data_IF_217582250746
#
_entry.id   IF_217582250746
#
_cell.length_a   1.000
_cell.length_b   1.000
_cell.length_c   1.000
_cell.angle_alpha   90.00
_cell.angle_beta   90.00
_cell.angle_gamma   90.00
#
_symmetry.space_group_name_H-M   'P 1'
#
loop_
_entity.id
_entity.type
_entity.pdbx_description
1 polymer ?
#
# COMPACT_ATOMS: atom_id res chain seq x y z
N UNK A 1 81.93 -28.93 47.31
CA UNK A 1 80.35 -29.41 47.44
C UNK A 1 79.36 -29.73 46.55
N UNK A 2 79.61 -31.25 45.76
CA UNK A 2 78.89 -31.11 45.49
C UNK A 2 77.43 -31.15 45.16
N UNK A 3 76.56 -31.14 46.46
CA UNK A 3 75.33 -30.80 46.81
C UNK A 3 74.62 -29.40 46.75
N UNK A 4 75.70 -28.81 46.59
CA UNK A 4 74.82 -27.17 46.58
C UNK A 4 75.33 -27.13 45.04
N UNK A 5 75.87 -27.31 44.23
CA UNK A 5 75.81 -27.36 42.83
C UNK A 5 74.74 -28.00 41.84
N UNK A 6 74.33 -28.93 42.77
CA UNK A 6 73.00 -29.23 42.35
C UNK A 6 72.03 -28.38 42.54
N UNK A 7 71.74 -28.38 43.89
CA UNK A 7 70.55 -27.57 44.29
C UNK A 7 70.10 -26.32 43.80
N UNK A 8 71.21 -25.49 43.30
CA UNK A 8 71.77 -24.24 42.59
C UNK A 8 70.86 -24.60 41.25
N UNK A 9 71.57 -25.48 40.76
CA UNK A 9 71.06 -26.18 38.78
C UNK A 9 69.71 -26.59 39.14
N UNK A 10 69.19 -26.64 39.83
CA UNK A 10 67.33 -27.02 40.24
C UNK A 10 66.73 -26.14 40.57
N UNK A 11 67.09 -25.37 40.97
CA UNK A 11 66.55 -23.69 41.29
C UNK A 11 66.92 -23.15 39.89
N UNK A 12 67.41 -23.32 39.38
CA UNK A 12 68.04 -22.38 37.88
C UNK A 12 67.05 -23.11 36.99
N UNK A 13 66.88 -24.31 36.97
CA UNK A 13 65.83 -24.83 36.23
C UNK A 13 64.97 -25.03 36.50
N UNK A 14 64.13 -24.92 37.16
CA UNK A 14 62.78 -24.40 38.05
C UNK A 14 62.06 -23.08 37.59
N UNK A 15 63.07 -22.24 38.04
CA UNK A 15 63.41 -20.75 37.46
C UNK A 15 63.26 -20.62 36.17
N UNK A 16 63.71 -21.02 35.17
CA UNK A 16 63.69 -21.05 33.75
C UNK A 16 62.67 -21.84 33.32
N UNK A 17 62.18 -23.11 33.79
CA UNK A 17 60.69 -23.59 33.56
C UNK A 17 59.32 -22.17 33.85
N UNK A 18 59.71 -22.00 35.14
CA UNK A 18 58.46 -20.52 35.13
C UNK A 18 58.21 -19.34 34.39
N UNK A 19 59.88 -18.95 34.09
CA UNK A 19 59.79 -17.58 33.10
C UNK A 19 59.56 -18.43 31.74
N UNK A 20 59.48 -19.70 30.83
CA UNK A 20 58.91 -19.84 30.05
C UNK A 20 57.47 -19.94 30.13
N UNK A 21 56.98 -20.79 31.61
CA UNK A 21 55.44 -20.74 31.20
C UNK A 21 54.72 -19.49 31.40
N UNK A 22 55.25 -18.36 32.11
CA UNK A 22 54.82 -17.10 32.28
C UNK A 22 54.82 -16.10 30.86
N UNK A 23 56.16 -16.35 29.84
CA UNK A 23 55.40 -16.06 28.84
C UNK A 23 54.69 -16.42 28.13
N UNK A 24 54.78 -17.74 28.15
CA UNK A 24 53.65 -18.48 26.67
C UNK A 24 52.19 -17.96 27.43
N UNK A 25 51.98 -17.75 28.90
CA UNK A 25 50.76 -17.50 29.23
C UNK A 25 50.61 -15.93 28.84
N UNK A 26 51.64 -15.03 29.57
CA UNK A 26 51.74 -13.49 28.82
C UNK A 26 51.23 -13.60 27.25
N UNK A 27 51.80 -14.11 25.89
CA UNK A 27 51.33 -14.23 24.99
C UNK A 27 49.75 -14.43 24.53
N UNK A 28 49.55 -15.91 25.01
CA UNK A 28 48.06 -15.99 25.59
C UNK A 28 47.16 -15.33 25.82
N UNK A 29 47.16 -15.10 26.66
CA UNK A 29 46.47 -13.30 27.28
C UNK A 29 46.58 -12.66 26.29
N UNK A 30 47.15 -11.89 25.57
CA UNK A 30 47.64 -10.98 24.48
C UNK A 30 46.95 -10.88 23.16
N UNK A 31 46.91 -11.97 22.92
CA UNK A 31 46.44 -12.75 21.73
C UNK A 31 44.77 -12.70 21.57
N UNK A 32 44.38 -13.53 22.87
CA UNK A 32 43.20 -13.58 23.17
C UNK A 32 42.49 -12.17 23.97
N UNK A 33 43.27 -11.25 24.45
CA UNK A 33 42.46 -9.77 24.43
C UNK A 33 43.23 -9.02 23.81
N UNK A 34 43.34 -9.50 22.09
CA UNK A 34 43.94 -8.67 20.90
C UNK A 34 42.35 -9.27 20.01
N UNK A 35 42.02 -10.38 20.02
CA UNK A 35 40.60 -10.92 20.08
C UNK A 35 39.23 -10.42 20.15
N UNK A 36 39.56 -10.18 21.46
CA UNK A 36 38.34 -9.42 22.23
C UNK A 36 38.01 -7.65 21.63
N UNK A 37 39.49 -7.26 22.16
CA UNK A 37 39.55 -6.22 21.04
C UNK A 37 38.82 -5.98 19.94
N UNK A 38 38.95 -7.03 18.75
CA UNK A 38 38.10 -6.76 17.33
C UNK A 38 36.87 -7.02 17.65
N UNK A 39 36.62 -7.62 18.10
CA UNK A 39 35.10 -8.64 19.01
C UNK A 39 34.14 -7.41 19.15
N UNK A 40 34.68 -6.83 20.53
CA UNK A 40 34.25 -5.49 21.08
C UNK A 40 33.96 -4.17 19.60
N UNK A 41 35.06 -3.91 18.54
CA UNK A 41 34.62 -3.16 17.91
C UNK A 41 33.79 -3.52 16.48
N UNK A 42 33.79 -4.56 16.32
CA UNK A 42 32.60 -5.26 15.47
C UNK A 42 31.79 -5.01 16.45
N UNK A 43 31.25 -5.21 17.36
CA UNK A 43 29.72 -5.20 18.21
C UNK A 43 29.17 -3.64 18.28
N UNK A 44 30.39 -2.97 18.37
CA UNK A 44 29.96 -1.73 18.33
C UNK A 44 29.44 -0.63 17.46
N UNK A 45 30.04 -1.08 16.04
CA UNK A 45 29.97 -0.70 14.96
C UNK A 45 28.43 -1.27 14.28
N UNK A 46 28.12 -2.98 14.63
CA UNK A 46 26.89 -3.13 14.60
C UNK A 46 25.73 -3.03 15.46
N UNK A 47 26.04 -2.06 16.89
CA UNK A 47 24.75 -1.49 17.12
C UNK A 47 24.67 0.21 17.14
N UNK A 48 26.07 0.70 16.59
CA UNK A 48 25.65 2.06 15.55
C UNK A 48 24.66 2.08 14.93
N UNK A 49 25.23 0.85 14.04
CA UNK A 49 23.90 0.61 12.31
C UNK A 49 22.64 0.48 13.02
N UNK A 50 22.50 -0.57 14.19
CA UNK A 50 21.12 -1.15 14.47
C UNK A 50 20.11 0.25 15.00
N UNK A 51 21.18 1.52 15.86
CA UNK A 51 20.40 2.09 16.29
C UNK A 51 19.88 3.35 15.38
N UNK A 52 20.99 3.68 14.17
CA UNK A 52 20.21 4.32 13.05
C UNK A 52 19.40 3.84 12.32
N UNK A 53 18.74 2.11 12.55
CA UNK A 53 17.65 2.07 11.88
C UNK A 53 16.25 2.07 13.01
N UNK A 54 16.91 2.22 14.00
CA UNK A 54 15.49 2.40 15.17
C UNK A 54 15.28 4.02 14.90
N UNK A 55 16.47 4.96 14.78
CA UNK A 55 16.11 6.58 14.94
C UNK A 55 15.40 6.62 13.04
N UNK A 56 16.07 5.63 12.14
CA UNK A 56 15.14 6.02 10.88
C UNK A 56 13.64 5.52 11.31
N UNK A 57 13.07 4.25 11.62
CA UNK A 57 11.91 3.86 11.69
C UNK A 57 11.23 4.68 12.85
N UNK A 58 11.54 5.57 13.63
CA UNK A 58 10.66 6.10 14.78
C UNK A 58 10.45 7.32 14.05
N UNK A 59 11.24 7.74 13.44
CA UNK A 59 10.99 9.11 12.10
C UNK A 59 9.92 8.66 11.27
N UNK A 60 10.06 7.90 10.66
CA UNK A 60 8.69 7.21 9.69
C UNK A 60 7.54 7.03 10.42
N UNK A 61 7.39 6.32 11.48
CA UNK A 61 6.31 6.24 12.38
C UNK A 61 5.57 7.03 13.00
N UNK A 62 6.42 8.27 13.23
CA UNK A 62 5.84 9.72 13.55
C UNK A 62 5.26 10.19 12.20
N UNK A 63 5.99 10.16 11.47
CA UNK A 63 5.39 11.20 10.20
C UNK A 63 4.02 9.86 9.54
N UNK A 64 4.06 8.90 9.53
CA UNK A 64 2.75 8.09 9.56
C UNK A 64 1.81 8.47 10.77
N UNK A 65 1.59 8.25 11.67
CA UNK A 65 1.26 8.93 12.69
C UNK A 65 0.25 9.68 12.71
N UNK A 66 1.28 11.00 12.35
CA UNK A 66 0.59 12.28 11.61
C UNK A 66 -0.22 12.38 10.54
N UNK A 67 0.23 11.61 9.26
CA UNK A 67 -0.52 11.23 8.54
C UNK A 67 -1.67 10.51 8.83
N UNK A 68 -2.12 9.75 9.25
CA UNK A 68 -3.36 8.81 10.02
C UNK A 68 -3.66 9.72 10.99
N UNK A 69 -3.27 10.64 11.54
CA UNK A 69 -4.45 11.61 12.55
C UNK A 69 -5.00 12.60 11.85
N UNK A 70 -4.38 13.32 10.58
CA UNK A 70 -5.14 13.83 9.64
C UNK A 70 -5.85 14.09 8.90
N UNK A 71 -5.59 12.34 8.61
CA UNK A 71 -6.77 10.99 7.73
C UNK A 71 -7.94 11.24 8.39
N UNK A 72 -7.44 10.97 9.67
CA UNK A 72 -8.83 10.73 10.92
C UNK A 72 -9.60 11.81 11.06
N UNK A 73 -9.29 13.26 10.91
CA UNK A 73 -9.96 14.27 10.92
C UNK A 73 -10.41 15.49 9.68
N UNK A 74 -9.99 14.18 8.79
CA UNK A 74 -10.64 14.53 7.49
C UNK A 74 -9.94 15.60 6.62
N UNK A 75 -8.77 15.74 6.93
CA UNK A 75 -8.25 17.22 6.97
C UNK A 75 -7.18 17.49 5.60
N UNK A 76 -6.48 15.70 5.35
CA UNK A 76 -5.76 15.06 4.41
C UNK A 76 -6.29 15.67 3.58
N UNK A 77 -5.19 16.62 2.33
CA UNK A 77 -5.40 16.41 1.17
C UNK A 77 -4.65 15.55 0.27
N UNK A 78 -5.14 14.95 -1.12
CA UNK A 78 -4.22 14.16 -2.26
C UNK A 78 -2.85 14.69 -2.35
N UNK A 79 -3.00 16.30 -2.56
CA UNK A 79 -1.62 16.95 -2.53
C UNK A 79 -0.72 16.66 -1.30
N UNK A 80 -1.41 17.11 -0.46
CA UNK A 80 -0.31 17.05 1.38
C UNK A 80 -0.10 15.71 1.50
N UNK A 81 -0.61 14.39 1.11
CA UNK A 81 -0.40 13.23 1.20
C UNK A 81 0.84 12.73 0.09
N UNK A 82 0.62 13.30 -1.32
CA UNK A 82 1.99 13.11 -1.91
C UNK A 82 3.08 13.74 -1.44
N UNK A 83 3.25 15.13 -0.89
CA UNK A 83 3.89 15.68 -0.44
C UNK A 83 4.65 14.89 0.79
N UNK A 84 3.77 14.45 1.70
CA UNK A 84 4.61 13.35 2.86
C UNK A 84 5.06 12.33 2.13
N UNK A 85 4.63 11.74 1.51
CA UNK A 85 5.76 10.38 0.99
C UNK A 85 6.52 10.60 -0.07
N UNK A 86 6.57 11.55 -0.46
CA UNK A 86 8.15 12.48 -1.60
C UNK A 86 9.07 12.83 -0.48
N UNK A 87 8.51 13.41 0.67
CA UNK A 87 9.49 13.55 2.01
C UNK A 87 9.70 12.72 2.08
N UNK A 88 9.11 11.18 2.43
CA UNK A 88 9.37 10.08 3.02
C UNK A 88 10.64 9.64 2.28
N UNK A 89 10.42 9.54 0.82
CA UNK A 89 11.40 8.97 -0.41
C UNK A 89 12.65 9.70 -0.37
N UNK A 90 12.54 10.88 -0.42
CA UNK A 90 13.75 11.95 -0.37
C UNK A 90 14.67 11.63 0.73
N UNK A 91 13.74 11.54 1.88
CA UNK A 91 14.99 11.51 3.53
C UNK A 91 15.33 9.87 3.74
N UNK A 92 14.73 8.72 3.14
CA UNK A 92 14.67 7.64 3.68
C UNK A 92 14.44 6.65 2.61
N UNK A 93 15.31 6.62 1.54
CA UNK A 93 15.14 5.79 0.21
C UNK A 93 15.21 4.49 0.03
N UNK A 94 16.03 3.76 0.94
CA UNK A 94 16.25 2.46 0.81
C UNK A 94 15.61 2.41 2.05
N UNK A 95 14.99 2.11 3.27
CA UNK A 95 13.65 1.90 3.88
C UNK A 95 12.36 2.42 3.59
N UNK A 96 12.11 2.96 2.27
CA UNK A 96 10.85 3.60 1.69
C UNK A 96 10.41 2.38 0.84
N UNK A 97 11.58 1.47 0.30
CA UNK A 97 11.78 0.11 -0.53
C UNK A 97 11.44 -0.73 0.17
N UNK A 98 12.36 -0.98 1.45
CA UNK A 98 12.31 -1.81 2.05
C UNK A 98 11.33 -2.19 3.06
N UNK A 99 10.56 -1.39 3.17
CA UNK A 99 8.97 -1.31 3.98
C UNK A 99 7.91 -0.84 3.30
N UNK A 100 8.02 -1.00 2.02
CA UNK A 100 7.10 -1.17 0.98
C UNK A 100 6.17 0.38 1.18
N UNK A 101 6.51 1.52 1.24
CA UNK A 101 6.03 2.62 2.38
C UNK A 101 5.15 2.84 1.02
N UNK A 102 5.30 3.24 -0.33
CA UNK A 102 4.58 3.13 -1.13
C UNK A 102 2.78 2.59 -1.47
N UNK A 103 3.04 1.18 -0.35
CA UNK A 103 1.20 0.77 -0.40
C UNK A 103 0.86 1.78 0.41
N UNK A 104 1.44 1.99 1.77
CA UNK A 104 0.67 2.72 2.54
C UNK A 104 -0.17 3.84 1.88
N UNK A 105 0.91 4.52 1.10
CA UNK A 105 0.47 5.49 0.29
C UNK A 105 -0.49 5.90 -0.73
N UNK A 106 -0.64 4.82 -1.24
CA UNK A 106 -1.95 4.01 -2.54
C UNK A 106 -3.01 3.70 -1.34
N UNK A 107 -2.64 3.17 -0.13
CA UNK A 107 -4.06 2.93 1.08
C UNK A 107 -5.07 3.80 1.45
N UNK A 108 -4.58 5.56 1.44
CA UNK A 108 -4.99 6.29 1.96
C UNK A 108 -5.19 7.13 0.43
N UNK A 109 -4.68 7.00 -0.33
CA UNK A 109 -4.75 7.43 -1.82
C UNK A 109 -6.18 7.33 -2.38
N UNK A 110 -6.23 5.76 -1.85
CA UNK A 110 -7.62 4.97 -2.90
C UNK A 110 -9.00 5.81 -2.07
N UNK A 111 -9.24 6.10 -1.01
CA UNK A 111 -10.63 6.73 -0.17
C UNK A 111 -10.55 7.81 -0.33
N UNK A 112 -9.43 8.84 -0.68
CA UNK A 112 -9.68 10.42 -1.12
C UNK A 112 -9.70 10.88 -2.51
N UNK A 113 -9.45 9.80 -3.54
CA UNK A 113 -9.75 9.79 -4.72
C UNK A 113 -10.81 9.36 -5.15
N UNK A 114 -11.37 8.28 -4.66
CA UNK A 114 -12.92 7.79 -4.30
C UNK A 114 -13.83 8.95 -3.72
N UNK A 115 -13.57 9.60 -2.73
CA UNK A 115 -14.18 10.63 -2.65
C UNK A 115 -14.10 12.08 -3.26
N UNK A 116 -12.98 12.42 -3.82
CA UNK A 116 -13.04 13.33 -5.19
C UNK A 116 -13.38 13.43 -5.80
N UNK A 117 -13.64 11.68 -6.40
CA UNK A 117 -14.13 11.59 -7.93
C UNK A 117 -15.99 11.40 -7.93
N UNK A 118 -16.11 11.32 -6.53
CA UNK A 118 -17.87 11.30 -5.99
C UNK A 118 -17.98 12.94 -6.15
N UNK A 119 -17.63 13.50 -5.71
CA UNK A 119 -18.10 15.42 -5.38
C UNK A 119 -17.14 15.79 -6.70
N UNK A 120 -16.49 15.22 -7.51
CA UNK A 120 -16.42 16.35 -8.62
C UNK A 120 -18.07 16.53 -9.66
N UNK A 121 -17.85 17.68 -9.53
CA UNK A 121 -18.52 18.33 -10.72
C UNK A 121 -17.81 18.61 -12.18
N UNK A 122 -18.03 17.79 -13.04
CA UNK A 122 -17.38 17.42 -14.07
C UNK A 122 -17.48 18.75 -15.48
N UNK A 123 -18.89 19.25 -15.32
CA UNK A 123 -19.03 20.61 -15.58
C UNK A 123 -18.15 21.43 -15.83
N UNK A 124 -18.09 21.81 -14.56
CA UNK A 124 -17.48 23.29 -14.12
C UNK A 124 -15.77 22.92 -14.47
N UNK A 125 -15.52 22.12 -13.60
CA UNK A 125 -13.88 21.94 -14.00
C UNK A 125 -13.02 20.54 -14.27
N UNK A 126 -13.40 20.07 -15.79
CA UNK A 126 -13.23 18.90 -16.33
C UNK A 126 -11.61 18.39 -16.01
N UNK A 127 -10.60 19.10 -15.89
CA UNK A 127 -9.86 19.00 -15.88
C UNK A 127 -9.41 18.47 -14.36
N UNK A 128 -9.49 19.14 -13.30
CA UNK A 128 -9.32 18.96 -12.12
C UNK A 128 -8.93 17.44 -11.43
N UNK A 129 -9.81 16.90 -11.92
CA UNK A 129 -9.86 14.98 -11.06
C UNK A 129 -8.29 14.18 -12.18
N UNK A 130 -8.29 14.60 -13.05
CA UNK A 130 -7.75 14.53 -14.20
C UNK A 130 -6.17 14.36 -13.81
N UNK A 131 -6.31 15.98 -13.36
CA UNK A 131 -5.00 16.68 -13.26
C UNK A 131 -3.95 16.22 -11.96
N UNK A 132 -5.06 15.54 -10.67
CA UNK A 132 -5.10 14.68 -9.81
C UNK A 132 -4.86 13.08 -10.08
N UNK A 133 -4.80 12.31 -10.44
CA UNK A 133 -4.60 11.42 -11.25
C UNK A 133 -3.19 11.25 -11.83
N UNK A 134 -3.17 12.74 -12.62
CA UNK A 134 -1.64 12.42 -13.69
C UNK A 134 -0.32 13.04 -12.83
N UNK A 135 -0.71 13.82 -11.68
CA UNK A 135 0.10 13.87 -10.51
C UNK A 135 0.80 13.04 -10.17
N UNK A 136 -1.02 12.12 -9.33
CA UNK A 136 -0.17 10.41 -9.05
C UNK A 136 0.57 9.07 -9.84
N UNK A 137 -0.07 9.38 -11.40
CA UNK A 137 0.65 8.60 -12.18
C UNK A 137 2.11 8.91 -12.15
N UNK A 138 2.77 10.43 -12.17
CA UNK A 138 3.99 10.82 -12.07
C UNK A 138 4.78 10.34 -10.82
N UNK A 139 4.32 10.34 -9.82
CA UNK A 139 4.74 9.89 -8.55
C UNK A 139 5.17 8.45 -8.66
N UNK A 140 3.87 8.03 -9.14
CA UNK A 140 4.40 6.50 -8.39
C UNK A 140 5.54 5.49 -10.37
N UNK A 141 5.43 7.05 -11.35
CA UNK A 141 6.88 6.26 -11.75
C UNK A 141 8.38 7.07 -11.08
N UNK A 142 8.30 8.00 -10.40
CA UNK A 142 9.01 8.14 -9.52
C UNK A 142 9.54 7.15 -8.01
N UNK A 143 8.09 6.46 -7.82
CA UNK A 143 8.22 5.25 -6.32
C UNK A 143 8.53 3.99 -7.57
N UNK A 144 8.76 4.01 -8.48
CA UNK A 144 8.83 2.50 -9.31
C UNK A 144 8.06 1.69 -8.77
N UNK A 145 6.50 2.36 -8.49
CA UNK A 145 5.21 2.03 -7.32
C UNK A 145 4.25 1.49 -9.07
N UNK A 146 4.88 1.81 -10.45
CA UNK A 146 3.87 1.59 -11.35
C UNK A 146 2.92 0.33 -11.37
N UNK A 147 2.70 -0.67 -10.81
CA UNK A 147 1.95 -1.87 -10.73
C UNK A 147 0.83 -0.90 -9.61
N UNK A 148 1.10 -0.36 -8.80
CA UNK A 148 0.02 -0.54 -7.76
C UNK A 148 -0.94 1.27 -8.02
N UNK A 149 -0.54 1.86 -8.71
CA UNK A 149 -0.98 2.78 -9.48
C UNK A 149 -1.87 2.50 -10.88
N UNK A 150 -1.56 1.27 -11.57
CA UNK A 150 -2.39 0.23 -12.06
C UNK A 150 -3.62 -0.32 -10.66
N UNK A 151 -3.29 -0.86 -9.70
CA UNK A 151 -4.25 -0.89 -9.04
C UNK A 151 -5.73 0.09 -8.37
N UNK A 152 -4.65 0.64 -7.93
CA UNK A 152 -5.48 2.26 -7.33
C UNK A 152 -6.24 2.58 -8.34
N UNK A 153 -5.97 3.09 -9.87
CA UNK A 153 -7.08 3.29 -11.05
C UNK A 153 -7.81 1.97 -11.16
N UNK A 154 -7.45 0.81 -11.22
CA UNK A 154 -8.34 -0.33 -11.32
C UNK A 154 -9.12 -0.12 -10.33
N UNK A 155 -9.22 0.31 -9.18
CA UNK A 155 -10.57 0.08 -7.74
C UNK A 155 -11.22 1.62 -8.25
N UNK A 156 -11.09 2.72 -9.14
CA UNK A 156 -11.44 4.01 -9.08
C UNK A 156 -12.68 3.62 -10.94
N UNK A 157 -11.68 3.28 -11.70
CA UNK A 157 -12.45 2.82 -13.54
C UNK A 157 -13.25 1.56 -13.34
N UNK A 158 -12.60 0.48 -12.83
CA UNK A 158 -13.40 -0.71 -13.27
C UNK A 158 -15.20 -0.58 -12.55
N UNK A 159 -14.92 -0.32 -11.68
CA UNK A 159 -16.56 -0.33 -11.37
C UNK A 159 -17.27 0.88 -11.89
N UNK A 160 -16.95 1.42 -13.32
CA UNK A 160 -17.08 2.50 -14.30
C UNK A 160 -18.41 2.90 -13.71
N UNK A 161 -19.14 3.32 -12.45
CA UNK A 161 -20.13 4.14 -11.90
C UNK A 161 -19.94 5.48 -11.58
N UNK A 162 -18.45 5.99 -11.23
CA UNK A 162 -18.52 7.34 -11.23
C UNK A 162 -17.13 8.20 -11.82
N UNK A 163 -16.17 7.19 -12.61
CA UNK A 163 -15.53 7.89 -13.54
C UNK A 163 -15.82 8.25 -15.12
N UNK A 164 -17.04 6.75 -16.08
CA UNK A 164 -17.27 7.07 -17.29
C UNK A 164 -18.84 7.80 -17.26
N UNK A 165 -19.04 7.47 -16.24
CA UNK A 165 -20.70 8.18 -16.20
C UNK A 165 -20.13 10.17 -16.28
N UNK A 166 -20.09 10.49 -15.20
CA UNK A 166 -19.58 11.76 -15.70
C UNK A 166 -18.94 11.87 -16.54
N UNK A 167 -17.41 11.45 -16.83
CA UNK A 167 -16.34 11.31 -18.21
C UNK A 167 -17.61 11.86 -19.28
N UNK A 168 -18.45 11.10 -19.53
CA UNK A 168 -19.36 11.04 -20.88
C UNK A 168 -20.38 11.94 -20.74
N UNK A 169 -20.75 12.63 -19.64
CA UNK A 169 -21.49 13.81 -19.28
C UNK A 169 -20.88 15.17 -20.08
N UNK A 170 -19.50 14.75 -19.66
CA UNK A 170 -18.74 16.30 -19.97
C UNK A 170 -18.81 15.94 -21.50
N UNK A 171 -18.63 15.07 -22.21
CA UNK A 171 -18.18 15.02 -23.48
C UNK A 171 -19.52 15.63 -24.19
N UNK A 172 -20.48 14.69 -23.71
CA UNK A 172 -21.80 14.96 -24.13
C UNK A 172 -22.34 16.50 -24.43
N UNK A 173 -22.04 16.98 -23.10
CA UNK A 173 -22.85 18.81 -23.05
C UNK A 173 -21.57 19.13 -23.93
N UNK A 174 -20.23 19.29 -24.15
CA UNK A 174 -18.92 20.00 -24.56
C UNK A 174 -19.35 20.00 -26.29
N UNK A 175 -19.89 18.75 -26.19
CA UNK A 175 -20.46 17.76 -27.94
C UNK A 175 -21.68 18.89 -28.08
N UNK A 176 -22.82 18.99 -27.60
CA UNK A 176 -23.99 19.37 -27.64
C UNK A 176 -24.37 21.24 -27.50
N UNK A 177 -22.85 21.75 -27.24
CA UNK A 177 -23.41 22.98 -27.07
C UNK A 177 -22.74 23.71 -28.35
N UNK A 178 -21.25 23.91 -27.88
CA UNK A 178 -20.43 24.64 -29.20
C UNK A 178 -19.37 23.96 -29.26
N UNK A 179 -19.28 22.82 -29.99
CA UNK A 179 -18.14 21.69 -29.95
C UNK A 179 -16.43 22.26 -30.49
N UNK A 180 -15.70 22.78 -29.56
CA UNK A 180 -13.96 22.64 -29.66
C UNK A 180 -13.45 21.63 -29.92
N UNK A 181 -13.56 21.01 -30.73
CA UNK A 181 -12.93 20.11 -31.32
C UNK A 181 -11.83 19.09 -30.57
N UNK A 182 -10.71 20.31 -31.08
CA UNK A 182 -9.33 20.56 -30.54
C UNK A 182 -9.34 19.80 -29.43
N UNK A 183 -9.98 20.98 -28.21
CA UNK A 183 -9.99 20.76 -26.97
C UNK A 183 -10.41 19.57 -26.50
N UNK A 184 -11.34 19.06 -26.84
CA UNK A 184 -12.64 18.10 -26.88
C UNK A 184 -11.26 17.03 -27.27
N UNK A 185 -10.81 16.51 -28.14
CA UNK A 185 -9.91 15.66 -28.41
C UNK A 185 -8.48 15.36 -27.54
N UNK A 186 -8.03 16.44 -27.23
CA UNK A 186 -6.89 16.57 -26.20
C UNK A 186 -7.43 16.54 -24.69
N UNK A 187 -8.71 16.50 -24.42
CA UNK A 187 -8.98 16.01 -23.29
C UNK A 187 -9.46 14.87 -23.01
N UNK A 188 -9.93 14.27 -24.54
CA UNK A 188 -10.17 12.69 -24.53
C UNK A 188 -8.79 11.62 -24.52
N UNK A 189 -7.83 12.46 -25.17
CA UNK A 189 -6.41 11.53 -25.31
C UNK A 189 -6.12 11.47 -23.98
N UNK A 190 -6.01 12.78 -22.92
CA UNK A 190 -5.30 13.02 -22.11
C UNK A 190 -6.02 11.57 -20.83
N UNK A 191 -7.28 12.24 -20.83
CA UNK A 191 -8.09 11.21 -19.85
C UNK A 191 -8.10 9.69 -20.25
N UNK A 192 -7.97 9.58 -21.20
CA UNK A 192 -7.32 7.77 -22.04
C UNK A 192 -5.98 7.39 -21.32
N UNK A 193 -5.34 8.63 -21.32
CA UNK A 193 -3.43 8.28 -21.41
C UNK A 193 -3.40 8.05 -20.03
N UNK A 194 -3.90 8.14 -19.02
CA UNK A 194 -4.73 8.17 -17.55
C UNK A 194 -4.36 6.36 -16.88
N UNK A 195 -5.30 5.96 -18.30
CA UNK A 195 -5.92 4.51 -17.99
C UNK A 195 -4.81 3.77 -18.28
N UNK A 196 -3.93 2.82 -17.43
CA UNK A 196 -3.00 1.94 -17.23
C UNK A 196 -3.06 1.09 -18.35
N UNK A 197 -2.50 0.60 -19.42
CA UNK A 197 -2.53 0.16 -20.83
C UNK A 197 -3.18 -1.60 -20.27
N UNK A 198 -2.55 -2.20 -19.42
CA UNK A 198 -3.67 -3.13 -19.05
C UNK A 198 -4.58 -3.31 -18.98
N UNK A 199 -5.52 -2.36 -18.23
CA UNK A 199 -6.95 -2.23 -18.32
C UNK A 199 -7.35 -1.44 -19.65
N UNK A 200 -6.48 -1.24 -20.50
CA UNK A 200 -7.47 -0.86 -21.39
C UNK A 200 -7.57 -2.24 -22.78
N UNK A 201 -7.25 -3.41 -22.23
CA UNK A 201 -7.58 -4.91 -22.69
C UNK A 201 -9.01 -4.84 -22.25
N UNK A 202 -9.74 -4.22 -20.96
CA UNK A 202 -10.60 -4.83 -20.66
C UNK A 202 -11.92 -3.93 -21.25
N UNK A 203 -12.92 -5.38 -21.54
CA UNK A 203 -14.08 -4.99 -22.35
C UNK A 203 -14.60 -4.06 -22.25
N UNK A 204 -15.41 -3.58 -20.85
CA UNK A 204 -16.15 -3.07 -20.64
C UNK A 204 -15.62 -1.17 -20.44
N UNK A 205 -14.11 -1.21 -20.29
CA UNK A 205 -13.50 -0.30 -20.24
C UNK A 205 -13.51 0.52 -21.67
N UNK A 206 -13.13 -0.48 -22.59
CA UNK A 206 -13.15 -0.26 -24.36
C UNK A 206 -14.33 0.02 -24.06
N UNK A 207 -15.52 -0.55 -24.27
CA UNK A 207 -17.08 -0.16 -24.36
C UNK A 207 -17.31 1.43 -24.25
N UNK A 208 -17.02 2.03 -22.54
CA UNK A 208 -16.84 2.90 -22.03
C UNK A 208 -16.48 4.02 -23.42
N UNK A 209 -15.17 4.02 -23.90
CA UNK A 209 -13.95 4.61 -24.80
C UNK A 209 -15.05 4.61 -25.48
N UNK A 210 -14.95 3.76 -26.56
CA UNK A 210 -15.79 3.53 -28.02
C UNK A 210 -17.11 4.47 -28.04
N UNK A 211 -17.70 4.39 -26.76
CA UNK A 211 -19.12 5.58 -26.95
C UNK A 211 -18.71 6.68 -26.97
N UNK A 212 -17.22 6.82 -25.75
CA UNK A 212 -17.11 8.43 -26.34
C UNK A 212 -16.64 9.30 -27.45
N UNK A 213 -16.11 8.43 -28.39
CA UNK A 213 -15.58 8.23 -29.89
C UNK A 213 -16.56 8.42 -30.72
N UNK A 214 -17.44 7.21 -30.47
CA UNK A 214 -18.74 7.51 -31.41
C UNK A 214 -19.75 8.88 -31.33
N UNK A 215 -19.59 9.29 -30.08
CA UNK A 215 -19.85 10.61 -29.99
C UNK A 215 -19.95 11.97 -30.61
N UNK A 216 -18.21 11.47 -30.16
CA UNK A 216 -17.43 12.72 -31.24
C UNK A 216 -17.29 12.50 -32.31
N UNK A 217 -17.38 11.49 -32.92
CA UNK A 217 -17.55 11.10 -34.80
C UNK A 217 -19.40 11.69 -35.12
N UNK A 218 -20.29 11.67 -34.33
CA UNK A 218 -21.55 12.16 -34.58
C UNK A 218 -21.55 13.19 -34.48
N UNK A 219 -21.14 14.17 -33.51
CA UNK A 219 -20.92 15.36 -33.64
C UNK A 219 -20.09 16.22 -35.18
N UNK A 220 -19.35 15.40 -34.89
CA UNK A 220 -18.15 15.86 -36.26
C UNK A 220 -19.00 16.19 -37.39
N UNK A 221 -19.95 14.73 -37.58
CA UNK A 221 -20.97 14.66 -38.96
C UNK A 221 -21.61 15.59 -39.22
N UNK A 222 -21.89 16.21 -38.07
CA UNK A 222 -23.57 17.24 -37.75
C UNK A 222 -24.57 16.62 -37.50
N UNK A 223 -24.28 15.53 -37.11
CA UNK A 223 -25.47 14.81 -36.49
C UNK A 223 -25.39 14.78 -35.08
N UNK A 224 -26.96 14.56 -34.54
CA UNK A 224 -27.57 14.73 -33.07
C UNK A 224 -26.74 13.61 -32.40
N UNK A 225 -26.03 13.78 -31.28
CA UNK A 225 -25.44 13.40 -30.64
C UNK A 225 -26.27 12.55 -29.96
N UNK A 226 -26.44 11.28 -30.00
CA UNK A 226 -27.14 10.46 -28.67
C UNK A 226 -26.34 9.51 -27.96
N UNK A 227 -25.96 10.25 -26.71
CA UNK A 227 -25.51 8.94 -25.57
C UNK A 227 -26.73 7.60 -25.82
N UNK A 228 -25.53 6.57 -26.15
CA UNK A 228 -26.38 5.25 -26.08
C UNK A 228 -27.33 4.67 -24.68
N UNK A 229 -28.09 4.89 -24.32
CA UNK A 229 -28.23 4.41 -22.94
C UNK A 229 -27.49 3.69 -22.73
N UNK A 230 -27.30 3.20 -21.39
CA UNK A 230 -26.81 2.61 -20.46
C UNK A 230 -27.68 1.50 -20.29
N UNK A 231 -27.80 0.48 -21.81
CA UNK A 231 -28.67 -0.82 -21.13
C UNK A 231 -28.30 -1.58 -19.67
N UNK A 232 -29.58 -0.82 -18.73
CA UNK A 232 -29.31 -1.17 -17.49
C UNK A 232 -28.39 -2.08 -16.87
N UNK A 233 -27.00 -1.89 -16.59
CA UNK A 233 -26.45 -2.60 -15.77
C UNK A 233 -27.04 -3.13 -14.64
N UNK A 234 -27.48 -2.25 -13.75
CA UNK A 234 -28.61 -2.15 -12.30
C UNK A 234 -29.53 -2.66 -12.69
N UNK A 235 -30.64 -3.17 -13.81
CA UNK A 235 -31.27 -4.37 -13.89
C UNK A 235 -30.83 -6.10 -13.57
N UNK A 236 -29.80 -6.14 -14.17
CA UNK A 236 -29.34 -7.13 -14.00
C UNK A 236 -28.34 -7.52 -13.19
N UNK A 237 -27.88 -5.93 -12.57
CA UNK A 237 -27.34 -6.41 -10.58
C UNK A 237 -28.34 -6.11 -9.65
N UNK A 238 -29.85 -5.23 -9.73
CA UNK A 238 -30.66 -5.22 -9.22
C UNK A 238 -31.59 -6.65 -8.57
N UNK A 239 -31.47 -7.53 -9.88
CA UNK A 239 -31.37 -8.44 -10.05
C UNK A 239 -30.79 -9.97 -8.97
N UNK A 240 -29.65 -9.73 -9.16
CA UNK A 240 -28.61 -10.28 -8.47
C UNK A 240 -27.96 -10.30 -7.54
N UNK A 241 -28.33 -8.62 -6.55
CA UNK A 241 -28.65 -8.20 -5.29
C UNK A 241 -29.96 -8.70 -4.81
N UNK A 242 -30.71 -8.67 -5.12
CA UNK A 242 -32.25 -9.08 -5.08
C UNK A 242 -31.87 -10.89 -4.64
N UNK A 243 -32.05 -11.44 -5.55
CA UNK A 243 -31.24 -12.75 -5.43
C UNK A 243 -30.59 -13.35 -4.29
N UNK A 244 -29.18 -12.73 -4.49
CA UNK A 244 -28.59 -12.93 -3.19
C UNK A 244 -29.11 -12.69 -2.17
N UNK A 245 -30.35 -11.39 -1.42
CA UNK A 245 -30.74 -11.58 -0.83
C UNK A 245 -31.70 -12.13 -0.18
N UNK A 246 -32.56 -13.08 -1.28
CA UNK A 246 -32.97 -14.66 -1.38
C UNK A 246 -32.47 -15.47 -0.56
N UNK A 247 -31.61 -15.63 -1.28
CA UNK A 247 -31.06 -16.52 -0.93
C UNK A 247 -30.43 -16.74 0.25
N UNK A 248 -29.55 -15.32 0.78
CA UNK A 248 -28.51 -14.68 2.14
C UNK A 248 -29.76 -14.59 3.24
N UNK A 249 -31.50 -14.77 2.88
CA UNK A 249 -32.07 -14.65 4.01
C UNK A 249 -33.11 -16.07 4.30
N UNK A 250 -32.72 -17.02 3.51
CA UNK A 250 -33.44 -18.32 4.04
C UNK A 250 -31.84 -19.37 4.39
N UNK A 251 -32.01 -19.87 5.25
CA UNK A 251 -31.38 -20.93 5.86
C UNK A 251 -29.82 -20.52 6.49
N UNK A 252 -30.25 -19.33 7.46
CA UNK A 252 -29.26 -19.08 8.96
C UNK A 252 -30.02 -18.86 10.54
N UNK A 253 -30.53 -19.88 10.74
CA UNK A 253 -31.48 -20.19 11.86
C UNK A 253 -30.02 -19.27 13.17
N UNK A 254 -30.86 -18.49 13.78
CA UNK A 254 -30.39 -17.63 15.22
C UNK A 254 -29.33 -18.91 15.70
N UNK A 255 -29.85 -19.66 15.90
CA UNK A 255 -29.06 -20.96 16.51
C UNK A 255 -27.73 -21.25 15.53
N UNK A 256 -27.59 -21.13 14.43
CA UNK A 256 -25.75 -21.78 13.63
C UNK A 256 -25.48 -20.75 13.51
N UNK A 257 -25.76 -19.03 14.19
CA UNK A 257 -24.79 -17.77 13.94
C UNK A 257 -24.14 -17.70 15.59
N UNK A 258 -25.17 -18.36 16.36
CA UNK A 258 -24.74 -18.37 17.74
C UNK A 258 -23.40 -19.75 17.92
N UNK A 259 -24.04 -20.63 17.52
CA UNK A 259 -23.07 -21.87 17.43
C UNK A 259 -22.00 -21.63 16.31
N UNK A 260 -21.78 -20.87 15.86
CA UNK A 260 -20.46 -20.51 14.58
C UNK A 260 -19.78 -19.56 15.45
N UNK A 261 -20.46 -18.62 15.90
CA UNK A 261 -19.86 -17.74 17.00
C UNK A 261 -18.88 -18.35 18.38
N UNK A 262 -19.91 -19.48 19.18
CA UNK A 262 -18.78 -20.01 20.27
C UNK A 262 -18.01 -20.95 19.82
N UNK A 263 -17.84 -21.53 18.51
CA UNK A 263 -16.97 -22.48 17.77
C UNK A 263 -15.79 -21.52 17.52
N UNK A 264 -15.88 -20.24 16.86
CA UNK A 264 -14.50 -19.49 16.13
C UNK A 264 -14.10 -18.67 17.61
N UNK A 265 -14.83 -18.17 19.04
CA UNK A 265 -14.02 -18.16 20.16
C UNK A 265 -13.96 -19.55 21.44
N UNK A 266 -13.60 -20.89 20.77
CA UNK A 266 -13.33 -21.86 21.43
C UNK A 266 -14.19 -21.53 22.94
N UNK A 267 -15.47 -21.40 22.98
CA UNK A 267 -16.50 -21.40 23.96
C UNK A 267 -17.43 -22.58 23.40
N UNK A 268 -17.11 -23.50 24.41
CA UNK A 268 -18.00 -24.54 24.46
C UNK A 268 -19.56 -24.83 25.21
N UNK A 269 -20.28 -25.28 24.09
CA UNK A 269 -21.99 -24.76 24.39
C UNK A 269 -22.62 -26.55 24.96
N UNK A 270 -22.99 -25.70 26.27
CA UNK A 270 -23.73 -27.15 27.20
C UNK A 270 -24.87 -26.54 26.97
N UNK A 271 -26.08 -27.38 27.07
CA UNK A 271 -27.34 -27.35 27.31
C UNK A 271 -27.74 -27.44 28.72
N UNK A 272 -28.16 -26.74 29.75
CA UNK A 272 -27.98 -27.05 30.97
C UNK A 272 -28.95 -28.34 31.33
N UNK A 273 -28.38 -29.08 32.16
CA UNK A 273 -29.35 -30.32 32.23
C UNK A 273 -30.71 -30.11 33.02
N UNK A 274 -31.67 -31.17 31.53
CA UNK A 274 -33.15 -30.63 32.17
C UNK A 274 -34.03 -30.19 31.48
N UNK A 275 -33.48 -28.95 30.47
CA UNK A 275 -34.05 -28.46 29.29
C UNK A 275 -33.75 -29.33 27.85
N UNK A 276 -34.92 -29.17 27.80
CA UNK A 276 -35.24 -30.10 25.83
C UNK A 276 -34.63 -28.79 24.83
N UNK A 277 -33.92 -29.25 24.14
CA UNK A 277 -33.24 -28.60 22.80
C UNK A 277 -34.21 -27.63 22.25
N UNK A 278 -35.51 -27.88 21.95
CA UNK A 278 -36.06 -26.92 21.89
C UNK A 278 -37.26 -26.41 22.88
N UNK A 279 -37.91 -25.02 23.15
CA UNK A 279 -38.48 -25.04 24.31
C UNK A 279 -39.80 -25.25 24.28
N UNK A 280 -40.22 -26.53 24.50
CA UNK A 280 -42.03 -26.82 24.64
C UNK A 280 -41.94 -27.48 26.02
#
# INVERSE_FOLDING_TARGET
MPELQHNVRLIMDLAELDIQKFDNDLRNEKETALSMLKKKEKLVKMAAEQKQQLDSMENIVDVLGQVETESSFGTITLDSLANYFSDLQRRYGDDYNLYNLFCIACSFALPLLKRAFQGWDPLRNPSHKLDEMSMWKDLSDIWEASTLYTQLVSKIVLPARFFFVKWLQVLYHWLSTTPDFEQIHNWYMGSKGLIPQELLVNENIRAQLNIGLNMMSQAADGLKVVMMEQRPLEAHQRKAAADARKEGAAKSTLKEVIEAYAQQNELLFKPKPGRMHNGQ
#
